data_IF_144660066930
#
_entry.id   IF_144660066930
#
_cell.length_a   1.000
_cell.length_b   1.000
_cell.length_c   1.000
_cell.angle_alpha   90.00
_cell.angle_beta   90.00
_cell.angle_gamma   90.00
#
_symmetry.space_group_name_H-M   'P 1'
#
loop_
_entity.id
_entity.type
_entity.pdbx_description
1 polymer ?
#
# COMPACT_ATOMS: atom_id res chain seq x y z
N UNK A 1 -9.57 -10.30 19.18
CA UNK A 1 -8.28 -10.41 19.04
C UNK A 1 -7.71 -9.87 20.66
N UNK A 2 -7.40 -10.11 21.59
CA UNK A 2 -5.97 -9.83 22.81
C UNK A 2 -5.68 -8.49 22.75
N UNK A 3 -5.83 -7.44 23.46
CA UNK A 3 -5.28 -6.28 23.50
C UNK A 3 -3.55 -6.22 23.23
N UNK A 4 -3.19 -7.38 23.73
CA UNK A 4 -1.68 -7.52 23.53
C UNK A 4 -1.21 -7.88 22.24
N UNK A 5 -2.23 -8.93 21.46
CA UNK A 5 -2.32 -9.32 19.75
C UNK A 5 -2.46 -7.71 19.04
N UNK A 6 -3.02 -6.88 19.35
CA UNK A 6 -3.58 -5.35 18.69
C UNK A 6 -2.10 -4.53 18.80
N UNK A 7 -1.66 -4.37 19.65
CA UNK A 7 -0.36 -4.02 19.94
C UNK A 7 0.83 -4.46 19.21
N UNK A 8 0.95 -5.33 19.18
CA UNK A 8 2.26 -6.41 18.51
C UNK A 8 1.77 -6.20 16.57
N UNK A 9 0.26 -6.73 16.53
CA UNK A 9 0.14 -6.03 14.88
C UNK A 9 0.23 -4.57 14.60
N UNK A 10 -0.38 -3.47 15.54
CA UNK A 10 -0.13 -2.17 14.81
C UNK A 10 1.28 -1.81 15.44
N UNK A 11 2.24 -2.36 16.09
CA UNK A 11 3.81 -2.32 16.56
C UNK A 11 4.44 -2.57 15.11
N UNK A 12 3.94 -4.04 14.43
CA UNK A 12 4.50 -4.41 13.30
C UNK A 12 4.22 -3.56 11.46
N UNK A 13 3.06 -3.04 11.97
CA UNK A 13 2.34 -2.52 10.63
C UNK A 13 3.31 -0.99 10.70
N UNK A 14 3.15 -0.21 11.77
CA UNK A 14 3.53 1.19 12.11
C UNK A 14 5.35 1.19 11.82
N UNK A 15 6.04 -0.48 12.26
CA UNK A 15 7.89 -0.52 11.88
C UNK A 15 7.37 -0.57 10.50
N UNK A 16 6.74 -1.23 10.43
CA UNK A 16 6.81 -1.14 8.30
C UNK A 16 6.34 0.02 7.83
N UNK A 17 5.68 1.03 8.52
CA UNK A 17 5.15 2.18 7.99
C UNK A 17 6.42 3.15 7.84
N UNK A 18 6.99 3.15 9.13
CA UNK A 18 8.42 4.29 9.45
C UNK A 18 9.36 3.05 8.37
N UNK A 19 9.72 2.01 8.50
CA UNK A 19 10.43 1.22 7.26
C UNK A 19 10.46 2.09 5.50
N UNK A 20 9.42 1.59 5.15
CA UNK A 20 8.64 2.46 3.95
C UNK A 20 8.78 4.23 3.77
N UNK A 21 8.45 4.83 5.14
CA UNK A 21 9.21 5.99 4.95
C UNK A 21 10.18 5.97 4.65
N UNK A 22 11.53 5.60 5.58
CA UNK A 22 12.41 5.59 5.74
C UNK A 22 13.46 5.32 4.14
N UNK A 23 12.81 4.36 3.57
CA UNK A 23 13.39 3.90 2.05
C UNK A 23 13.13 4.91 0.80
N UNK A 24 11.65 5.42 1.31
CA UNK A 24 11.48 6.09 0.34
C UNK A 24 12.24 7.87 0.44
N UNK A 25 12.50 8.19 1.59
CA UNK A 25 13.39 9.42 1.92
C UNK A 25 14.79 8.85 1.62
N UNK A 26 15.51 7.78 1.52
CA UNK A 26 16.77 7.30 1.26
C UNK A 26 16.77 7.43 -0.24
N UNK A 27 15.81 7.52 -1.15
CA UNK A 27 15.48 7.51 -2.68
C UNK A 27 15.53 8.48 -2.88
N UNK A 28 14.64 9.56 -2.58
CA UNK A 28 14.84 10.69 -2.36
C UNK A 28 15.98 11.67 -2.60
N UNK A 29 16.89 11.08 -1.38
CA UNK A 29 18.29 11.77 -1.42
C UNK A 29 19.35 11.25 -2.41
N UNK A 30 19.13 10.14 -3.05
CA UNK A 30 19.63 9.56 -3.88
C UNK A 30 19.76 9.72 -5.20
N UNK A 31 18.51 10.02 -5.51
CA UNK A 31 18.15 10.56 -6.86
C UNK A 31 18.78 12.12 -6.77
N UNK A 32 18.78 13.07 -5.48
CA UNK A 32 19.86 14.46 -5.83
C UNK A 32 21.23 13.95 -6.26
N UNK A 33 21.93 13.49 -5.58
CA UNK A 33 23.22 13.13 -6.40
C UNK A 33 23.99 13.15 -7.30
N UNK A 34 23.06 12.34 -8.50
CA UNK A 34 23.21 11.92 -9.69
C UNK A 34 23.52 13.17 -10.52
N UNK A 35 22.58 14.24 -10.68
CA UNK A 35 22.38 14.92 -11.75
C UNK A 35 22.88 16.05 -11.16
N UNK A 36 24.28 16.21 -12.26
CA UNK A 36 24.97 17.64 -12.44
C UNK A 36 24.51 18.74 -13.23
N UNK A 37 23.39 19.33 -13.04
CA UNK A 37 22.71 20.37 -13.00
C UNK A 37 23.46 21.72 -13.78
N UNK A 38 24.14 21.26 -14.60
CA UNK A 38 25.06 22.59 -15.57
C UNK A 38 23.76 23.93 -15.38
N UNK A 39 23.78 24.55 -14.52
CA UNK A 39 22.91 26.10 -14.41
C UNK A 39 23.32 26.57 -14.87
N UNK A 40 24.07 26.68 -16.53
CA UNK A 40 24.79 27.66 -17.57
C UNK A 40 24.00 28.90 -17.47
N UNK A 41 24.62 29.82 -16.83
CA UNK A 41 24.21 31.35 -16.86
C UNK A 41 23.64 31.65 -17.83
N UNK A 42 22.98 31.19 -18.55
CA UNK A 42 22.22 32.30 -20.38
C UNK A 42 21.15 32.62 -19.69
N UNK A 43 21.20 34.07 -20.11
CA UNK A 43 20.27 34.98 -20.00
C UNK A 43 18.91 34.53 -20.25
N UNK A 44 18.20 35.04 -18.94
CA UNK A 44 16.58 34.51 -19.10
C UNK A 44 15.43 35.57 -19.98
N UNK A 45 15.26 34.47 -21.01
CA UNK A 45 14.25 35.29 -22.13
C UNK A 45 13.02 34.43 -22.05
N UNK A 46 12.52 34.72 -20.52
CA UNK A 46 11.54 34.52 -20.41
C UNK A 46 10.55 34.13 -21.46
N UNK A 47 10.21 34.90 -22.49
CA UNK A 47 9.14 34.32 -23.51
C UNK A 47 9.75 33.23 -24.53
N UNK A 48 10.97 33.66 -25.14
CA UNK A 48 11.65 32.47 -25.82
C UNK A 48 11.33 31.13 -24.87
N UNK A 49 11.69 31.16 -23.74
CA UNK A 49 11.36 29.46 -22.79
C UNK A 49 10.19 29.09 -23.09
N UNK A 50 9.30 30.08 -22.80
CA UNK A 50 7.99 29.74 -22.95
C UNK A 50 7.34 29.38 -24.36
N UNK A 51 8.23 29.74 -25.39
CA UNK A 51 8.24 29.01 -26.94
C UNK A 51 8.93 27.82 -26.90
N UNK A 52 10.19 27.46 -26.62
CA UNK A 52 11.15 26.56 -26.62
C UNK A 52 10.60 25.32 -25.81
N UNK A 53 9.69 25.82 -24.30
CA UNK A 53 9.20 24.63 -24.05
C UNK A 53 8.05 24.18 -24.34
N UNK A 54 7.23 24.91 -25.12
CA UNK A 54 5.67 24.43 -25.82
C UNK A 54 5.96 24.41 -27.44
N UNK A 55 6.83 24.69 -28.22
CA UNK A 55 7.62 24.78 -29.52
C UNK A 55 8.02 24.25 -30.27
N UNK A 56 8.48 23.51 -29.52
CA UNK A 56 8.50 22.03 -29.95
C UNK A 56 7.78 21.08 -30.48
N UNK A 57 6.95 21.66 -31.90
CA UNK A 57 5.51 21.33 -32.27
C UNK A 57 4.90 20.22 -31.01
N UNK A 58 4.29 20.05 -30.31
CA UNK A 58 3.49 19.24 -29.47
C UNK A 58 2.64 17.92 -30.38
N UNK A 59 3.97 16.83 -29.98
CA UNK A 59 3.87 15.68 -30.74
C UNK A 59 2.84 15.46 -31.08
N UNK A 60 2.00 14.74 -32.01
CA UNK A 60 0.87 14.60 -31.84
C UNK A 60 0.39 13.42 -30.84
N UNK A 61 -0.87 13.33 -30.51
CA UNK A 61 -1.24 12.28 -28.87
C UNK A 61 -0.97 11.02 -29.39
N UNK A 62 -0.35 10.48 -30.01
CA UNK A 62 -0.37 9.27 -30.79
C UNK A 62 1.51 8.95 -30.45
N UNK A 63 2.15 10.08 -30.36
CA UNK A 63 3.67 10.14 -30.12
C UNK A 63 4.06 10.18 -28.57
N UNK A 64 2.64 10.66 -27.47
CA UNK A 64 2.99 10.26 -26.13
C UNK A 64 2.71 8.88 -26.01
N UNK A 65 1.71 8.16 -26.06
CA UNK A 65 1.07 6.76 -26.40
C UNK A 65 2.55 5.84 -26.36
N UNK A 66 3.54 6.37 -27.53
CA UNK A 66 4.76 6.06 -27.73
C UNK A 66 5.89 6.16 -26.72
N UNK A 67 6.01 7.36 -26.74
CA UNK A 67 6.94 7.37 -25.38
C UNK A 67 7.07 7.20 -24.21
N UNK A 68 5.32 6.93 -24.28
CA UNK A 68 5.09 6.58 -22.46
C UNK A 68 5.66 4.94 -22.60
N UNK A 69 5.25 4.05 -23.90
CA UNK A 69 5.60 2.99 -23.94
C UNK A 69 6.96 2.75 -23.54
N UNK A 70 7.93 3.36 -24.38
CA UNK A 70 9.30 3.73 -23.72
C UNK A 70 9.97 3.97 -22.21
N UNK A 71 9.16 4.65 -21.67
CA UNK A 71 8.95 4.75 -20.19
C UNK A 71 9.97 6.08 -20.64
N UNK A 72 10.12 7.30 -21.21
CA UNK A 72 10.42 8.50 -21.68
C UNK A 72 9.59 9.61 -21.70
N UNK A 73 9.08 10.26 -20.19
CA UNK A 73 8.43 10.81 -20.03
C UNK A 73 8.89 11.81 -20.88
N UNK A 74 8.23 12.66 -21.69
CA UNK A 74 8.36 14.07 -22.53
C UNK A 74 8.51 15.30 -21.10
N UNK A 75 9.27 16.13 -20.42
CA UNK A 75 9.04 16.75 -19.71
C UNK A 75 8.05 17.69 -19.79
N UNK A 76 7.81 18.24 -21.04
CA UNK A 76 6.62 19.59 -21.49
C UNK A 76 5.18 18.50 -20.76
N UNK A 77 5.19 17.83 -21.40
CA UNK A 77 3.63 16.78 -21.03
C UNK A 77 3.74 16.90 -19.69
N UNK A 78 4.80 16.04 -18.93
CA UNK A 78 4.59 16.35 -17.25
C UNK A 78 4.12 17.03 -17.21
N UNK A 79 4.71 18.12 -16.91
CA UNK A 79 4.61 19.69 -16.85
C UNK A 79 3.11 19.91 -16.99
N UNK A 80 2.58 19.73 -18.57
CA UNK A 80 0.97 19.61 -18.92
C UNK A 80 0.31 18.58 -17.77
N UNK A 81 0.53 17.38 -17.21
CA UNK A 81 -0.22 16.40 -16.75
C UNK A 81 -0.13 17.49 -14.67
N UNK A 82 0.66 17.96 -14.90
CA UNK A 82 0.59 18.55 -13.44
C UNK A 82 0.05 19.22 -13.32
N UNK A 83 0.04 20.12 -14.34
CA UNK A 83 -1.32 21.72 -14.56
C UNK A 83 -2.33 21.27 -13.67
N UNK A 84 -2.86 20.16 -14.81
CA UNK A 84 -4.33 19.76 -14.64
C UNK A 84 -4.70 19.10 -13.20
N UNK A 85 -3.45 18.06 -12.98
CA UNK A 85 -4.00 17.43 -11.99
C UNK A 85 -3.60 18.78 -10.74
N UNK A 86 -2.80 19.47 -10.40
CA UNK A 86 -2.66 20.92 -9.31
C UNK A 86 -3.81 22.03 -9.20
N UNK A 87 -4.69 22.30 -10.77
CA UNK A 87 -5.62 22.68 -11.39
C UNK A 87 -6.76 21.94 -10.94
N UNK A 88 -7.04 20.72 -10.35
CA UNK A 88 -8.16 19.80 -9.92
C UNK A 88 -8.22 20.12 -8.26
N UNK A 89 -7.07 20.04 -7.40
CA UNK A 89 -6.54 20.16 -6.42
C UNK A 89 -6.72 21.36 -5.98
N UNK A 90 -6.51 22.61 -6.47
CA UNK A 90 -7.05 23.94 -6.17
C UNK A 90 -8.08 24.14 -6.31
N UNK A 91 -8.78 24.17 -7.53
CA UNK A 91 -10.49 23.86 -7.52
C UNK A 91 -11.07 23.75 -6.33
N UNK A 92 -10.68 21.93 -5.52
CA UNK A 92 -11.80 21.58 -5.18
C UNK A 92 -11.12 22.66 -3.50
N UNK A 93 -9.89 22.51 -2.92
CA UNK A 93 -9.68 23.92 -2.34
C UNK A 93 -10.87 25.22 -2.46
N UNK A 94 -10.50 25.53 -3.28
CA UNK A 94 -11.34 26.92 -3.69
C UNK A 94 -12.40 26.94 -3.26
N UNK A 95 -13.02 25.25 -3.32
CA UNK A 95 -14.26 25.67 -3.17
C UNK A 95 -14.87 25.53 -1.65
N UNK A 96 -13.91 25.14 -0.59
CA UNK A 96 -14.67 24.95 0.72
C UNK A 96 -14.21 26.47 1.25
N UNK A 97 -13.87 27.31 0.35
CA UNK A 97 -13.39 28.83 1.04
C UNK A 97 -14.82 29.69 1.28
N UNK A 98 -14.76 30.04 2.13
CA UNK A 98 -16.75 30.78 2.25
C UNK A 98 -16.78 31.66 1.36
N UNK A 99 -15.72 32.87 1.21
CA UNK A 99 -15.56 33.66 0.59
C UNK A 99 -15.60 33.42 -0.88
N UNK A 100 -15.28 32.33 -1.47
CA UNK A 100 -15.64 31.92 -2.85
C UNK A 100 -16.42 30.93 -2.87
N UNK A 101 -16.90 30.06 -2.02
CA UNK A 101 -17.36 28.76 -2.30
C UNK A 101 -19.04 28.58 -2.69
N UNK A 102 -20.10 29.26 -2.26
CA UNK A 102 -21.25 28.99 -2.25
C UNK A 102 -22.15 29.31 -3.52
N UNK A 103 -21.91 30.48 -3.86
CA UNK A 103 -22.67 31.36 -5.17
C UNK A 103 -21.80 32.48 -5.76
N UNK A 104 -20.78 32.64 -5.93
CA UNK A 104 -19.71 33.17 -6.73
C UNK A 104 -19.68 32.66 -8.14
N UNK A 105 -19.67 33.43 -9.15
CA UNK A 105 -19.40 33.28 -10.79
C UNK A 105 -18.48 32.20 -10.81
N UNK A 106 -18.35 30.89 -10.86
CA UNK A 106 -17.79 30.09 -11.16
C UNK A 106 -16.79 30.18 -12.36
N UNK A 107 -16.79 31.21 -13.27
CA UNK A 107 -15.71 31.76 -13.75
C UNK A 107 -14.14 32.24 -13.57
N UNK A 108 -14.56 33.20 -12.19
CA UNK A 108 -14.04 34.06 -11.46
C UNK A 108 -12.92 32.58 -10.55
N UNK A 109 -13.56 31.42 -10.19
CA UNK A 109 -12.71 30.17 -9.82
C UNK A 109 -12.12 29.91 -10.31
N UNK A 110 -12.64 28.92 -11.80
CA UNK A 110 -11.73 28.86 -12.74
C UNK A 110 -10.57 29.64 -13.17
N UNK A 111 -10.80 30.85 -13.34
CA UNK A 111 -9.53 31.98 -13.57
C UNK A 111 -8.52 32.23 -12.64
N UNK A 112 -8.59 32.20 -10.85
CA UNK A 112 -8.33 31.87 -10.16
C UNK A 112 -7.42 30.99 -9.86
N UNK A 113 -8.14 29.91 -10.24
CA UNK A 113 -7.85 28.26 -10.41
C UNK A 113 -6.53 28.20 -12.02
N UNK A 114 -7.04 28.77 -12.80
CA UNK A 114 -5.73 28.54 -13.43
C UNK A 114 -4.13 29.08 -13.64
N UNK A 115 -4.95 30.23 -12.85
CA UNK A 115 -3.59 31.44 -12.67
C UNK A 115 -2.73 30.68 -10.87
N UNK A 116 -2.88 30.41 -10.41
CA UNK A 116 -2.23 29.50 -9.51
C UNK A 116 -2.01 28.36 -9.56
N UNK A 117 -2.40 27.60 -10.41
CA UNK A 117 -1.96 26.03 -10.65
C UNK A 117 -1.06 26.35 -11.92
N UNK A 118 -0.79 27.61 -12.91
CA UNK A 118 0.05 28.03 -14.26
C UNK A 118 1.05 28.19 -13.34
N UNK A 119 1.01 28.95 -12.12
CA UNK A 119 2.10 29.47 -11.56
C UNK A 119 3.18 28.44 -11.03
N UNK A 120 2.26 27.50 -10.12
CA UNK A 120 2.48 26.29 -9.24
C UNK A 120 3.66 25.12 -9.87
N UNK A 121 2.74 25.18 -11.43
CA UNK A 121 3.42 24.13 -12.56
C UNK A 121 4.56 24.83 -12.57
N UNK A 122 4.57 26.13 -13.42
CA UNK A 122 6.04 26.76 -13.90
C UNK A 122 6.96 26.71 -13.17
N UNK A 123 6.73 26.98 -11.85
CA UNK A 123 8.27 27.54 -10.59
C UNK A 123 8.64 25.91 -10.27
N UNK A 124 7.72 24.47 -11.02
CA UNK A 124 8.65 22.84 -10.99
C UNK A 124 9.79 23.13 -11.88
N UNK A 125 10.96 23.04 -11.03
CA UNK A 125 11.64 22.53 -11.93
C UNK A 125 11.62 21.31 -12.63
N UNK A 126 12.49 20.46 -13.65
CA UNK A 126 12.66 19.17 -13.88
C UNK A 126 13.36 18.35 -13.04
N UNK A 127 13.96 18.41 -12.02
CA UNK A 127 14.10 17.40 -10.98
C UNK A 127 13.31 17.21 -9.83
N UNK A 128 12.46 18.27 -9.74
CA UNK A 128 10.89 18.02 -8.90
C UNK A 128 10.10 17.05 -9.49
N UNK A 129 10.01 17.85 -10.94
CA UNK A 129 9.18 16.44 -11.54
C UNK A 129 9.80 15.43 -11.67
N UNK A 130 10.75 15.07 -11.84
CA UNK A 130 11.61 13.36 -11.70
C UNK A 130 11.22 12.59 -10.70
N UNK A 131 11.39 14.04 -9.12
CA UNK A 131 11.58 13.48 -7.66
C UNK A 131 10.27 13.04 -7.73
N UNK A 132 8.69 13.67 -8.12
CA UNK A 132 7.31 13.09 -7.84
C UNK A 132 6.97 11.92 -8.49
N UNK A 133 7.66 11.80 -10.15
CA UNK A 133 7.42 11.04 -10.79
C UNK A 133 8.02 9.51 -10.45
N UNK A 134 9.31 9.37 -9.48
CA UNK A 134 10.08 8.50 -8.45
C UNK A 134 9.16 8.20 -7.51
N UNK A 135 8.19 8.72 -7.54
CA UNK A 135 7.04 8.48 -5.94
C UNK A 135 6.51 7.78 -6.36
N UNK A 136 5.93 7.73 -7.76
CA UNK A 136 5.10 7.27 -8.32
C UNK A 136 5.13 5.67 -8.50
N UNK A 137 6.62 5.59 -9.10
CA UNK A 137 7.55 4.29 -9.15
C UNK A 137 7.43 3.11 -8.12
N UNK A 138 7.65 3.97 -6.66
CA UNK A 138 7.72 3.55 -5.83
C UNK A 138 6.03 2.80 -5.07
N UNK A 139 5.05 3.82 -5.48
CA UNK A 139 3.76 3.42 -5.49
C UNK A 139 3.11 2.30 -6.27
N UNK A 140 3.98 2.36 -7.47
CA UNK A 140 3.82 1.17 -8.76
C UNK A 140 4.32 0.23 -7.48
N UNK A 141 5.57 -0.54 -6.92
CA UNK A 141 6.02 -1.44 -5.91
C UNK A 141 5.13 -1.76 -5.20
N UNK A 142 4.39 -0.86 -4.38
CA UNK A 142 3.72 -1.01 -3.18
C UNK A 142 2.16 -2.00 -3.91
N UNK A 143 1.89 -1.40 -5.00
CA UNK A 143 0.69 -1.76 -5.64
C UNK A 143 1.26 -3.12 -6.11
N UNK A 144 2.07 -3.08 -6.88
CA UNK A 144 2.10 -4.94 -7.54
C UNK A 144 3.14 -6.16 -6.68
N UNK A 145 4.20 -5.12 -5.86
CA UNK A 145 4.73 -6.50 -4.59
C UNK A 145 3.70 -6.81 -3.39
N UNK A 146 3.75 -5.45 -2.43
CA UNK A 146 3.01 -5.19 -1.50
C UNK A 146 1.84 -5.71 -0.74
N UNK A 147 1.15 -5.25 -1.82
CA UNK A 147 -0.84 -5.36 -1.52
C UNK A 147 -0.68 -7.01 -1.94
N UNK A 148 -0.63 -7.24 -3.04
CA UNK A 148 -0.73 -9.11 -2.77
C UNK A 148 -0.15 -10.01 -2.27
N UNK A 149 0.93 -9.55 -1.11
CA UNK A 149 2.00 -10.08 -0.07
C UNK A 149 0.80 -10.25 0.44
N UNK A 150 0.31 -8.97 1.45
CA UNK A 150 0.05 -8.46 2.78
C UNK A 150 -1.60 -9.38 1.73
N UNK A 151 -2.34 -9.38 1.17
CA UNK A 151 -3.44 -10.39 0.77
C UNK A 151 -3.27 -11.76 1.20
N UNK A 152 -2.25 -12.25 0.32
CA UNK A 152 -1.88 -14.04 0.40
C UNK A 152 -1.59 -14.07 1.82
N UNK A 153 -0.99 -13.14 2.47
CA UNK A 153 -0.74 -13.40 4.24
C UNK A 153 -1.82 -13.55 4.56
N UNK A 154 -3.23 -12.72 4.45
CA UNK A 154 -4.61 -12.88 5.09
C UNK A 154 -5.05 -14.19 4.65
N UNK A 155 -5.25 -14.31 3.77
CA UNK A 155 -5.37 -15.62 3.21
C UNK A 155 -5.03 -16.95 3.61
N UNK A 156 -3.42 -16.76 3.68
CA UNK A 156 -3.09 -18.26 4.65
C UNK A 156 -3.02 -18.29 6.14
N UNK A 157 -3.57 -17.07 6.80
CA UNK A 157 -4.33 -17.13 8.05
C UNK A 157 -5.84 -17.47 7.81
N UNK A 158 -6.47 -17.48 7.27
CA UNK A 158 -7.90 -17.57 6.88
C UNK A 158 -7.90 -19.29 6.45
N UNK A 159 -7.15 -19.25 5.70
CA UNK A 159 -7.43 -20.44 5.21
C UNK A 159 -6.58 -22.24 6.45
N UNK A 160 -5.81 -21.25 7.07
CA UNK A 160 -5.43 -22.09 7.86
C UNK A 160 -5.87 -22.68 9.26
N UNK A 161 -7.37 -21.96 9.29
CA UNK A 161 -8.32 -22.00 10.12
C UNK A 161 -9.28 -23.68 9.51
N UNK A 162 -10.02 -23.84 9.02
CA UNK A 162 -10.36 -24.81 8.18
C UNK A 162 -9.92 -26.15 7.90
N UNK A 163 -8.67 -26.06 8.85
CA UNK A 163 -8.14 -27.52 9.14
C UNK A 163 -8.15 -28.72 8.00
N UNK A 164 -7.53 -28.45 6.58
CA UNK A 164 -7.15 -29.42 5.74
C UNK A 164 -6.15 -29.83 5.36
N UNK A 165 -5.78 -31.11 5.50
CA UNK A 165 -4.03 -31.04 5.27
C UNK A 165 -3.91 -30.43 3.73
N UNK A 166 -4.91 -30.81 2.70
CA UNK A 166 -4.57 -30.00 1.56
C UNK A 166 -4.46 -28.57 1.34
N UNK A 167 -4.90 -27.94 2.51
CA UNK A 167 -4.54 -26.40 2.93
C UNK A 167 -3.27 -25.99 3.06
N UNK A 168 -2.52 -26.46 3.38
CA UNK A 168 -1.36 -26.89 3.37
C UNK A 168 -0.64 -26.70 2.23
N UNK A 169 -0.46 -27.25 1.29
CA UNK A 169 0.21 -27.74 0.25
C UNK A 169 -0.58 -26.78 -0.95
N UNK A 170 -1.68 -26.42 -0.94
CA UNK A 170 -2.26 -24.99 -1.61
C UNK A 170 -1.76 -24.06 -1.08
N UNK A 171 -1.58 -23.78 -0.34
CA UNK A 171 -0.67 -22.26 0.43
C UNK A 171 0.34 -22.32 -0.10
N UNK A 172 1.50 -23.47 -0.06
CA UNK A 172 2.91 -23.65 -0.52
C UNK A 172 2.75 -23.54 -1.97
N UNK A 173 1.73 -23.76 -2.96
CA UNK A 173 1.97 -23.25 -4.11
C UNK A 173 1.26 -22.33 -5.04
N UNK A 174 0.84 -21.55 -3.80
CA UNK A 174 0.10 -20.24 -4.19
C UNK A 174 1.49 -19.32 -3.78
N UNK A 175 2.68 -19.32 -2.71
CA UNK A 175 3.13 -18.58 -2.01
C UNK A 175 4.39 -19.05 -3.27
N UNK A 176 4.70 -20.25 -3.91
CA UNK A 176 5.99 -20.27 -4.31
C UNK A 176 5.53 -19.59 -5.81
N UNK A 177 4.35 -19.61 -6.63
CA UNK A 177 3.77 -18.75 -7.46
C UNK A 177 3.52 -17.08 -7.43
N UNK A 178 3.98 -17.09 -6.45
CA UNK A 178 3.77 -15.69 -6.33
C UNK A 178 5.38 -14.95 -6.28
N UNK A 179 5.98 -16.31 -5.71
CA UNK A 179 7.86 -15.77 -5.66
C UNK A 179 8.02 -15.97 -7.07
N UNK A 180 7.83 -16.71 -8.06
CA UNK A 180 8.18 -16.99 -9.05
C UNK A 180 7.49 -15.29 -10.04
N UNK A 181 6.29 -15.06 -9.60
CA UNK A 181 5.76 -14.08 -10.55
C UNK A 181 6.87 -12.52 -9.96
N UNK A 182 7.34 -12.59 -8.27
CA UNK A 182 8.35 -11.47 -8.33
C UNK A 182 9.54 -11.89 -9.00
N UNK A 183 10.35 -12.74 -9.03
CA UNK A 183 11.24 -13.07 -9.56
C UNK A 183 11.08 -12.50 -11.48
N UNK A 184 10.16 -13.11 -11.96
CA UNK A 184 9.88 -12.87 -13.55
C UNK A 184 9.67 -11.39 -13.34
N UNK A 185 9.30 -10.56 -12.58
CA UNK A 185 8.72 -8.92 -12.38
C UNK A 185 10.23 -8.73 -12.51
N UNK A 186 10.99 -9.14 -11.29
CA UNK A 186 12.94 -8.72 -11.27
C UNK A 186 13.90 -9.08 -12.43
N UNK A 187 13.43 -10.16 -13.22
CA UNK A 187 13.91 -10.33 -14.33
C UNK A 187 13.58 -9.17 -15.38
N UNK A 188 12.37 -8.95 -15.66
CA UNK A 188 11.83 -7.84 -16.65
C UNK A 188 12.22 -6.53 -16.19
N UNK A 189 12.69 -5.94 -15.25
CA UNK A 189 12.83 -4.96 -14.51
C UNK A 189 14.36 -4.94 -14.65
N UNK A 190 15.03 -5.90 -14.50
CA UNK A 190 16.97 -5.91 -15.33
C UNK A 190 16.69 -5.74 -16.78
N UNK A 191 15.98 -6.67 -17.10
CA UNK A 191 16.01 -6.15 -18.81
C UNK A 191 15.96 -4.74 -19.05
N UNK A 192 15.48 -4.29 -18.51
CA UNK A 192 14.53 -2.67 -19.18
C UNK A 192 16.02 -1.91 -18.69
N UNK A 193 16.93 -1.98 -18.04
CA UNK A 193 17.92 -1.78 -17.49
C UNK A 193 17.98 -0.48 -16.59
N UNK A 194 16.41 0.21 -16.05
CA UNK A 194 15.54 0.76 -15.87
C UNK A 194 15.51 0.33 -14.07
N UNK A 195 16.53 -0.58 -13.77
CA UNK A 195 16.76 -0.72 -12.14
C UNK A 195 17.57 0.68 -11.18
N UNK A 196 16.31 1.04 -10.65
CA UNK A 196 17.14 1.80 -9.37
C UNK A 196 17.32 0.57 -8.48
N UNK A 197 18.52 1.04 -7.49
CA UNK A 197 18.94 -0.18 -6.47
C UNK A 197 17.93 -0.31 -5.70
N UNK A 198 16.83 0.95 -4.79
CA UNK A 198 16.07 0.94 -4.02
C UNK A 198 14.98 -0.47 -4.86
N UNK A 199 14.90 -0.29 -5.89
CA UNK A 199 13.37 -1.04 -5.95
C UNK A 199 13.95 -2.44 -6.14
N UNK A 200 15.32 -2.69 -6.66
CA UNK A 200 16.07 -4.60 -6.94
C UNK A 200 16.12 -4.65 -5.34
N UNK A 201 16.69 -4.12 -4.52
CA UNK A 201 16.78 -4.03 -2.80
C UNK A 201 15.42 -4.49 -2.05
N UNK A 202 13.96 -3.42 -2.58
CA UNK A 202 12.57 -3.77 -2.36
C UNK A 202 12.19 -5.22 -2.73
N UNK A 203 12.47 -5.62 -4.11
CA UNK A 203 12.17 -6.89 -4.69
C UNK A 203 12.86 -8.15 -3.87
N UNK A 204 13.82 -8.09 -4.06
CA UNK A 204 14.33 -9.23 -3.19
C UNK A 204 14.33 -9.33 -1.48
N UNK A 205 14.08 -7.92 -1.09
CA UNK A 205 13.76 -8.19 0.09
C UNK A 205 12.15 -8.61 0.13
N UNK A 206 11.26 -8.83 -0.77
CA UNK A 206 9.74 -9.55 -0.57
C UNK A 206 9.94 -10.82 -1.28
N UNK A 207 10.78 -10.82 -1.97
CA UNK A 207 11.05 -12.61 -2.04
C UNK A 207 11.49 -13.32 -0.87
N UNK A 208 12.72 -13.01 -0.26
CA UNK A 208 12.99 -12.98 0.91
C UNK A 208 12.05 -13.48 2.13
N UNK A 209 10.93 -12.46 2.52
CA UNK A 209 10.25 -12.80 3.40
C UNK A 209 9.08 -13.77 2.75
N UNK A 210 8.95 -13.51 1.32
CA UNK A 210 7.89 -14.95 0.72
C UNK A 210 8.48 -15.77 1.31
N UNK A 211 9.79 -16.37 0.91
CA UNK A 211 10.37 -17.38 1.03
C UNK A 211 10.52 -18.04 3.00
N UNK A 212 10.84 -17.32 3.63
CA UNK A 212 11.04 -17.13 4.91
C UNK A 212 9.57 -17.45 5.45
N UNK A 213 8.19 -17.07 5.16
CA UNK A 213 7.13 -17.02 5.48
C UNK A 213 6.78 -18.53 4.88
N UNK A 214 7.06 -19.20 3.77
CA UNK A 214 7.11 -20.37 3.55
C UNK A 214 7.45 -21.59 4.53
N UNK A 215 8.78 -21.36 4.80
CA UNK A 215 9.81 -21.98 5.90
C UNK A 215 9.42 -22.00 7.11
N UNK A 216 9.45 -20.52 7.98
CA UNK A 216 9.35 -20.57 9.01
C UNK A 216 7.76 -19.63 9.58
N UNK A 217 7.87 -19.18 9.32
CA UNK A 217 6.19 -17.91 9.26
C UNK A 217 5.12 -18.80 9.32
N UNK A 218 4.63 -19.49 8.76
CA UNK A 218 3.48 -20.47 8.47
C UNK A 218 3.40 -21.25 9.51
N UNK A 219 4.15 -22.27 10.22
CA UNK A 219 3.62 -22.67 11.58
C UNK A 219 3.83 -22.26 12.77
N UNK A 220 5.32 -21.32 13.00
CA UNK A 220 4.77 -20.12 14.21
C UNK A 220 3.70 -19.30 14.39
N UNK A 221 3.24 -18.78 13.23
CA UNK A 221 1.88 -17.77 13.32
C UNK A 221 0.67 -18.59 13.72
N UNK A 222 0.69 -19.62 12.77
CA UNK A 222 -0.43 -20.71 13.37
C UNK A 222 -0.77 -21.12 14.56
N UNK A 223 0.83 -21.35 15.06
CA UNK A 223 0.74 -21.83 16.76
C UNK A 223 0.29 -21.06 17.83
N UNK A 224 1.03 -20.10 17.33
CA UNK A 224 0.62 -18.74 18.40
C UNK A 224 -0.68 -18.04 17.86
N UNK A 225 -1.22 -17.93 16.91
CA UNK A 225 -2.84 -17.76 16.47
C UNK A 225 -3.56 -18.73 17.27
N UNK A 226 -3.32 -19.52 16.86
CA UNK A 226 -4.07 -20.89 17.84
C UNK A 226 -4.05 -20.83 18.88
N UNK A 227 -3.43 -20.69 19.44
CA UNK A 227 -3.06 -21.41 21.09
C UNK A 227 -4.34 -21.02 21.51
N UNK A 228 -4.36 -19.56 21.99
CA UNK A 228 -5.02 -18.92 23.05
C UNK A 228 -6.51 -18.77 21.93
N UNK A 229 -7.19 -19.53 20.97
CA UNK A 229 -8.52 -19.81 20.74
C UNK A 229 -8.48 -21.39 21.45
N UNK A 230 -7.94 -22.21 21.24
CA UNK A 230 -7.56 -23.43 21.86
C UNK A 230 -8.15 -23.41 23.13
N UNK A 231 -7.22 -22.59 24.07
CA UNK A 231 -6.57 -22.01 25.35
C UNK A 231 -8.31 -21.50 25.80
N UNK A 232 -8.78 -21.09 25.67
CA UNK A 232 -10.60 -20.40 25.16
C UNK A 232 -11.50 -21.39 25.26
N UNK A 233 -10.98 -22.26 24.02
CA UNK A 233 -12.22 -23.29 23.41
C UNK A 233 -12.47 -24.51 25.11
N UNK A 234 -11.23 -24.39 24.85
CA UNK A 234 -10.92 -25.41 26.53
C UNK A 234 -11.31 -24.52 27.71
N UNK A 235 -11.40 -23.77 28.09
CA UNK A 235 -11.91 -22.51 29.03
C UNK A 235 -13.22 -23.11 29.03
N UNK A 236 -13.75 -22.59 28.03
CA UNK A 236 -15.78 -22.92 27.92
C UNK A 236 -16.25 -24.22 27.82
N UNK A 237 -15.52 -25.17 27.77
CA UNK A 237 -15.40 -26.52 27.79
C UNK A 237 -15.70 -26.93 28.94
N UNK A 238 -14.49 -26.57 29.86
CA UNK A 238 -14.77 -27.25 31.28
C UNK A 238 -15.73 -26.05 31.81
N UNK A 239 -16.00 -24.83 31.52
CA UNK A 239 -17.22 -23.98 32.22
C UNK A 239 -18.36 -25.10 32.14
N UNK A 240 -18.83 -25.30 30.69
CA UNK A 240 -20.04 -25.87 30.28
C UNK A 240 -19.65 -27.09 31.14
N UNK A 241 -18.66 -28.07 31.20
CA UNK A 241 -18.74 -29.44 31.80
C UNK A 241 -19.30 -28.81 33.63
N UNK A 242 -18.64 -28.38 34.13
CA UNK A 242 -18.89 -27.77 35.58
C UNK A 242 -20.35 -27.42 35.84
N UNK A 243 -20.70 -26.75 34.74
CA UNK A 243 -22.41 -26.35 34.37
C UNK A 243 -23.40 -27.16 34.41
N UNK A 244 -22.89 -28.29 33.71
CA UNK A 244 -23.96 -29.69 33.49
C UNK A 244 -23.58 -30.33 35.07
N UNK A 245 -22.61 -30.43 35.44
CA UNK A 245 -22.52 -31.73 36.27
C UNK A 245 -23.38 -30.61 37.96
N UNK A 246 -23.38 -29.20 37.77
CA UNK A 246 -24.22 -28.73 39.09
C UNK A 246 -25.91 -28.99 39.15
N UNK A 247 -25.97 -28.67 37.35
CA UNK A 247 -27.17 -28.54 37.00
C UNK A 247 -28.01 -30.03 37.14
N UNK A 248 -27.18 -31.53 36.97
CA UNK A 248 -27.46 -32.43 37.44
C UNK A 248 -27.45 -32.80 38.28
N UNK A 249 -27.11 -31.91 39.61
CA UNK A 249 -26.76 -32.33 40.88
C UNK A 249 -28.46 -31.53 41.60
N UNK A 250 -28.69 -30.68 41.00
CA UNK A 250 -29.62 -29.87 41.35
C UNK A 250 -31.28 -30.35 40.87
N UNK A 251 -31.14 -30.85 39.58
CA UNK A 251 -31.95 -31.91 39.24
C UNK A 251 -32.38 -33.37 39.97
N UNK A 252 -31.09 -33.82 40.58
CA UNK A 252 -31.44 -35.03 41.28
C UNK A 252 -32.33 -34.39 43.06
N UNK A 253 -31.37 -33.69 42.95
CA UNK A 253 -32.38 -32.96 44.42
C UNK A 253 -33.76 -32.44 44.79
N UNK A 254 -34.29 -31.94 43.52
CA UNK A 254 -35.39 -31.37 43.52
C UNK A 254 -36.42 -32.62 43.23
N UNK A 255 -35.68 -33.65 42.27
CA UNK A 255 -36.59 -34.94 42.39
C UNK A 255 -36.56 -35.53 43.59
N UNK A 256 -35.48 -35.49 44.13
CA UNK A 256 -36.03 -36.02 46.11
C UNK A 256 -36.43 -35.28 46.69
N UNK A 257 -36.64 -34.42 46.69
CA UNK A 257 -37.66 -33.39 47.60
C UNK A 257 -39.76 -33.98 47.07
N UNK A 258 -39.46 -33.57 45.71
CA UNK A 258 -40.82 -33.93 44.81
C UNK A 258 -40.89 -35.39 45.30
N UNK A 259 -40.12 -36.44 45.52
CA UNK A 259 -40.37 -38.08 45.97
C UNK A 259 -41.35 -37.26 47.70
N UNK A 260 -40.20 -36.80 48.41
CA UNK A 260 -39.99 -37.08 50.05
C UNK A 260 -41.57 -36.10 49.95
N UNK A 261 -42.06 -35.41 49.45
CA UNK A 261 -43.10 -35.06 49.42
C UNK A 261 -44.72 -35.48 48.88
N UNK A 262 -44.36 -36.11 48.20
CA UNK A 262 -45.21 -37.08 47.58
C UNK A 262 -45.91 -38.38 48.25
N UNK A 263 -44.82 -38.70 49.61
CA UNK A 263 -45.13 -39.82 50.23
C UNK A 263 -45.00 -41.36 49.71
N UNK A 264 -44.54 -41.30 48.91
CA UNK A 264 -44.36 -42.47 48.36
C UNK A 264 -43.14 -43.32 48.85
#
# INVERSE_FOLDING_TARGET
>A
MDKKRYKIFFSLVFILLILSFITLNFSLVSAQQGINVDTGGGDINFINGIRDNFGEGTKPVTDFFASWQSGDIDLGLAKLLFLILIALVIYSVIETIPFLGKERNVAIKVVITAIVAFFATAYLTPQEIYAIILSYTSLGFVLAALIPFVILVFFSITLAKEHGGGTKIFLKIVWTAFIFFLLYKLVVFWMQGNVTTTLFVGYLLMIILSILYIFFLQDTIIKNWFEEDVKMAKLRYQQLNKWRREKSKREREEFEDYTNRVGI
#
